data_IF_154183805565
#
_entry.id   IF_154183805565
#
_cell.length_a   1.000
_cell.length_b   1.000
_cell.length_c   1.000
_cell.angle_alpha   90.00
_cell.angle_beta   90.00
_cell.angle_gamma   90.00
#
_symmetry.space_group_name_H-M   'P 1'
#
loop_
_entity.id
_entity.type
_entity.pdbx_description
1 polymer ?
#
# COMPACT_ATOMS: atom_id res chain seq x y z
N UNK A 1 0.17 -11.50 -8.57
CA UNK A 1 -0.86 -10.40 -7.70
C UNK A 1 -2.35 -10.58 -8.12
N UNK A 2 -3.19 -11.05 -8.99
CA UNK A 2 -4.41 -11.50 -9.30
C UNK A 2 -4.82 -11.81 -8.31
N UNK A 3 -4.20 -12.78 -7.98
CA UNK A 3 -4.85 -13.65 -6.90
C UNK A 3 -4.69 -13.25 -5.27
N UNK A 4 -4.02 -11.98 -5.22
CA UNK A 4 -4.24 -11.22 -3.67
C UNK A 4 -5.65 -10.66 -4.11
N UNK A 5 -5.95 -9.81 -4.67
CA UNK A 5 -7.44 -8.96 -5.29
C UNK A 5 -8.29 -9.60 -5.60
N UNK A 6 -8.12 -11.21 -5.78
CA UNK A 6 -8.75 -12.29 -5.27
C UNK A 6 -9.97 -12.47 -4.09
N UNK A 7 -8.53 -12.49 -3.23
CA UNK A 7 -9.03 -12.68 -1.72
C UNK A 7 -9.72 -11.89 -1.29
N UNK A 8 -9.11 -10.06 -1.59
CA UNK A 8 -9.99 -9.06 -1.17
C UNK A 8 -11.19 -8.82 -1.62
N UNK A 9 -11.73 -9.22 -2.68
CA UNK A 9 -12.76 -9.52 -3.41
C UNK A 9 -13.78 -9.99 -2.40
N UNK A 10 -13.56 -11.36 -2.28
CA UNK A 10 -13.99 -12.62 -1.38
C UNK A 10 -14.29 -11.80 0.37
N UNK A 11 -12.82 -11.49 0.78
CA UNK A 11 -13.33 -10.68 1.98
C UNK A 11 -14.11 -9.72 2.13
N UNK A 12 -14.36 -8.77 1.28
CA UNK A 12 -15.11 -7.39 1.49
C UNK A 12 -16.60 -7.86 1.28
N UNK A 13 -16.72 -9.04 0.43
CA UNK A 13 -17.90 -9.89 0.05
C UNK A 13 -18.25 -11.11 1.41
N UNK A 14 -17.53 -10.56 2.10
CA UNK A 14 -18.21 -11.79 3.42
C UNK A 14 -18.02 -10.85 4.35
N UNK A 15 -17.22 -9.23 4.58
CA UNK A 15 -17.19 -9.00 5.54
C UNK A 15 -17.46 -7.17 5.41
N UNK A 16 -18.49 -7.02 4.74
CA UNK A 16 -19.04 -5.33 4.62
C UNK A 16 -18.50 -4.97 5.52
N UNK A 17 -17.84 -3.46 4.83
CA UNK A 17 -17.32 -2.15 5.98
C UNK A 17 -18.84 -1.79 6.37
N UNK A 18 -18.64 -1.52 7.79
CA UNK A 18 -19.90 -1.50 8.70
C UNK A 18 -19.42 0.34 8.83
N UNK A 19 -18.82 1.08 8.22
CA UNK A 19 -18.00 2.23 8.40
C UNK A 19 -17.02 2.55 9.59
N UNK A 20 -16.12 2.84 8.63
CA UNK A 20 -14.76 3.32 9.63
C UNK A 20 -14.57 4.88 9.87
N UNK A 21 -15.03 5.05 11.10
CA UNK A 21 -15.04 6.11 11.55
C UNK A 21 -13.72 7.04 11.40
N UNK A 22 -13.48 8.13 11.10
CA UNK A 22 -12.38 9.12 11.25
C UNK A 22 -11.68 8.84 12.60
N UNK A 23 -10.23 8.70 12.68
CA UNK A 23 -9.70 8.94 14.48
C UNK A 23 -9.79 9.93 14.28
N UNK A 24 -8.99 10.27 16.01
CA UNK A 24 -9.17 11.90 16.35
C UNK A 24 -7.90 12.26 16.13
N UNK A 25 -6.87 11.84 15.81
CA UNK A 25 -5.26 12.03 15.06
C UNK A 25 -5.42 12.01 13.69
N UNK A 26 -6.61 11.49 12.65
CA UNK A 26 -6.63 11.44 11.35
C UNK A 26 -6.27 12.91 11.40
N UNK A 27 -5.19 13.30 9.94
CA UNK A 27 -5.24 14.39 9.55
C UNK A 27 -6.25 15.21 8.93
N UNK A 28 -6.79 16.38 8.51
CA UNK A 28 -7.85 17.09 8.54
C UNK A 28 -7.30 17.80 7.39
N UNK A 29 -6.07 17.48 7.01
CA UNK A 29 -6.04 18.56 5.41
C UNK A 29 -5.55 17.32 4.15
N UNK A 30 -4.72 16.00 4.49
CA UNK A 30 -5.16 15.12 3.83
C UNK A 30 -6.00 13.77 4.06
N UNK A 31 -6.34 12.98 3.17
CA UNK A 31 -6.92 12.17 3.26
C UNK A 31 -5.84 10.65 3.56
N UNK A 32 -4.94 10.80 2.59
CA UNK A 32 -3.98 10.10 2.55
C UNK A 32 -2.82 10.61 2.99
N UNK A 33 -1.53 9.94 3.75
CA UNK A 33 -0.57 10.58 4.54
C UNK A 33 0.93 9.53 3.26
N UNK A 34 1.56 10.18 3.47
CA UNK A 34 2.78 9.43 2.94
C UNK A 34 3.04 8.29 3.90
N UNK A 35 3.22 6.92 3.36
CA UNK A 35 3.31 5.63 3.91
C UNK A 35 4.62 5.34 4.67
N UNK A 36 5.46 6.19 4.22
CA UNK A 36 6.97 6.55 4.44
C UNK A 36 7.59 7.45 4.52
N UNK A 37 7.14 8.57 5.43
CA UNK A 37 7.55 9.81 5.39
C UNK A 37 9.29 9.85 5.17
N UNK A 38 9.53 10.94 4.89
CA UNK A 38 11.35 11.28 4.46
C UNK A 38 12.05 10.20 3.61
N UNK A 39 11.14 9.26 2.61
CA UNK A 39 11.70 8.13 1.88
C UNK A 39 11.65 9.20 0.28
N UNK A 40 12.59 8.33 -0.60
CA UNK A 40 12.55 9.23 -1.79
C UNK A 40 11.74 7.83 -2.76
N UNK A 41 10.96 8.46 -3.79
CA UNK A 41 10.57 7.79 -4.64
C UNK A 41 11.05 6.81 -5.81
N UNK A 42 11.13 5.64 -5.53
CA UNK A 42 12.43 5.34 -6.75
C UNK A 42 11.32 4.52 -7.65
N UNK A 43 10.46 4.32 -8.02
CA UNK A 43 9.72 3.91 -9.24
C UNK A 43 8.09 4.58 -9.37
N UNK A 44 7.14 4.92 -10.41
CA UNK A 44 6.24 5.70 -10.57
C UNK A 44 5.21 4.23 -11.30
N UNK A 45 3.92 4.92 -11.07
CA UNK A 45 2.79 3.99 -11.32
C UNK A 45 3.21 4.60 -13.22
N UNK A 46 2.74 2.99 -13.50
CA UNK A 46 2.77 2.92 -15.23
C UNK A 46 3.16 2.18 -15.75
N UNK A 47 3.42 2.41 -17.05
CA UNK A 47 4.39 1.35 -17.98
C UNK A 47 5.58 1.52 -17.08
N UNK A 48 6.31 0.01 -17.10
CA UNK A 48 7.88 -0.33 -16.85
C UNK A 48 8.64 -0.95 -17.72
N UNK A 49 9.74 -1.29 -17.73
CA UNK A 49 10.39 -1.85 -18.45
C UNK A 49 11.18 -2.97 -17.35
N UNK A 50 10.74 -3.21 -16.07
CA UNK A 50 10.85 -4.60 -15.66
C UNK A 50 10.10 -5.36 -15.72
N UNK A 51 10.49 -6.84 -16.62
CA UNK A 51 10.08 -7.98 -17.08
C UNK A 51 8.77 -8.91 -15.63
N UNK A 52 9.71 -8.62 -14.83
CA UNK A 52 9.14 -9.10 -13.42
C UNK A 52 7.90 -8.83 -13.18
N UNK A 53 6.96 -7.70 -13.57
CA UNK A 53 5.77 -6.68 -13.20
C UNK A 53 4.79 -7.47 -14.48
N UNK A 54 3.40 -7.18 -14.00
CA UNK A 54 2.55 -7.70 -14.34
C UNK A 54 2.01 -7.37 -15.53
N UNK A 55 1.37 -7.45 -16.44
CA UNK A 55 0.51 -7.35 -17.47
C UNK A 55 -0.80 -5.98 -17.08
N UNK A 56 -0.95 -5.07 -17.31
CA UNK A 56 -1.77 -4.10 -16.77
C UNK A 56 -2.34 -3.39 -18.05
N UNK A 57 -3.83 -2.95 -18.28
CA UNK A 57 -4.09 -1.79 -19.41
C UNK A 57 -3.50 -1.99 -20.47
N UNK A 58 -3.12 -2.85 -20.87
CA UNK A 58 -2.61 -2.83 -22.50
C UNK A 58 -1.46 -2.95 -22.40
N UNK A 59 -0.62 -2.79 -21.23
CA UNK A 59 1.11 -2.86 -21.19
C UNK A 59 1.30 -4.19 -20.81
N UNK A 60 2.57 -5.03 -21.45
CA UNK A 60 3.24 -6.31 -21.04
C UNK A 60 3.55 -6.21 -19.10
N UNK A 61 4.11 -5.13 -19.16
CA UNK A 61 4.73 -4.97 -17.96
C UNK A 61 4.12 -3.46 -17.49
N UNK A 62 3.74 -3.47 -16.49
CA UNK A 62 3.23 -2.65 -15.35
C UNK A 62 3.04 -2.30 -13.87
N UNK A 63 3.90 -1.01 -13.33
CA UNK A 63 3.68 -0.51 -12.03
C UNK A 63 2.64 -0.04 -11.97
N UNK A 64 2.06 -0.82 -10.84
CA UNK A 64 0.45 -0.93 -10.06
C UNK A 64 0.29 0.43 -9.08
N UNK A 65 1.64 0.72 -8.62
CA UNK A 65 1.78 1.47 -7.54
C UNK A 65 3.20 2.77 -7.39
N UNK A 66 3.49 2.82 -6.59
CA UNK A 66 4.51 3.87 -6.49
C UNK A 66 5.13 3.05 -5.10
N UNK A 67 6.82 3.15 -5.49
CA UNK A 67 8.30 2.89 -4.76
C UNK A 67 8.98 3.70 -3.98
N UNK A 68 9.09 3.45 -2.74
CA UNK A 68 9.30 4.09 -1.75
C UNK A 68 10.85 3.72 -0.92
N UNK A 69 11.69 4.14 -0.79
CA UNK A 69 12.95 4.00 -0.08
C UNK A 69 13.25 4.73 1.25
N UNK A 70 13.63 3.93 2.10
CA UNK A 70 14.65 4.38 3.16
C UNK A 70 15.24 3.32 3.61
N UNK A 71 16.07 2.63 4.46
CA UNK A 71 16.80 1.73 5.39
C UNK A 71 16.13 0.91 5.72
N UNK A 72 16.26 -0.14 5.05
CA UNK A 72 15.72 -1.34 5.41
C UNK A 72 15.28 -1.71 6.73
N UNK A 73 14.04 -2.08 7.53
CA UNK A 73 13.07 -2.31 8.63
C UNK A 73 12.86 -0.99 8.81
N UNK A 74 12.89 0.46 7.99
CA UNK A 74 12.12 1.82 8.07
C UNK A 74 10.95 1.36 8.44
N UNK A 75 10.11 1.79 9.45
CA UNK A 75 8.89 1.93 9.98
C UNK A 75 7.65 2.04 8.25
N UNK A 76 6.70 0.91 7.78
CA UNK A 76 5.92 1.39 7.28
C UNK A 76 4.48 1.91 8.07
N UNK A 77 3.82 2.77 7.60
CA UNK A 77 2.88 3.56 8.23
C UNK A 77 1.58 3.44 7.42
N UNK A 78 0.33 3.32 7.84
CA UNK A 78 -1.25 3.00 7.28
C UNK A 78 -1.17 4.81 6.77
N UNK A 79 -1.41 4.79 5.20
CA UNK A 79 -1.65 5.77 4.69
C UNK A 79 -3.22 6.66 5.21
N UNK A 80 -3.77 6.29 5.53
CA UNK A 80 -5.83 6.14 6.27
C UNK A 80 -6.00 5.82 6.90
N UNK A 81 -6.97 6.21 8.13
CA UNK A 81 -7.69 4.60 9.19
C UNK A 81 -8.11 3.75 8.16
N UNK A 82 -8.32 2.83 8.62
CA UNK A 82 -8.81 1.92 7.99
C UNK A 82 -8.87 0.54 8.42
N UNK A 83 -9.20 -0.96 8.00
CA UNK A 83 -9.29 -2.24 8.53
C UNK A 83 -7.97 -2.98 7.93
N UNK A 84 -7.51 -3.74 8.87
CA UNK A 84 -6.60 -4.67 7.74
C UNK A 84 -7.70 -6.18 7.11
N UNK A 85 -7.44 -6.32 5.81
CA UNK A 85 -8.22 -7.15 5.50
C UNK A 85 -7.46 -8.27 5.00
N UNK A 86 -6.08 -8.22 4.43
CA UNK A 86 -5.53 -9.29 4.20
C UNK A 86 -3.70 -8.73 4.62
N UNK A 87 -3.33 -9.79 5.39
CA UNK A 87 -1.78 -10.27 5.19
C UNK A 87 -1.51 -11.13 4.87
N UNK A 88 -0.39 -11.21 3.74
CA UNK A 88 0.34 -12.31 3.34
C UNK A 88 1.50 -12.11 3.15
N UNK A 89 2.21 -13.18 2.64
CA UNK A 89 3.79 -13.78 2.79
C UNK A 89 3.53 -14.45 1.32
N UNK A 90 4.83 -14.60 0.29
CA UNK A 90 5.39 -15.55 -0.38
C UNK A 90 6.55 -14.81 -1.29
N UNK A 91 7.20 -15.79 -2.03
CA UNK A 91 8.66 -15.86 -2.38
C UNK A 91 8.26 -14.91 -3.85
N UNK A 92 7.08 -14.56 -4.11
CA UNK A 92 6.94 -13.60 -5.40
C UNK A 92 5.76 -12.90 -5.37
N UNK A 93 5.86 -11.76 -6.46
CA UNK A 93 4.72 -10.26 -6.78
C UNK A 93 5.67 -9.67 -5.09
N UNK A 94 4.17 -9.29 -4.42
CA UNK A 94 4.19 -8.68 -3.65
C UNK A 94 5.15 -8.84 -2.33
N UNK A 95 5.77 -9.76 -1.99
CA UNK A 95 6.23 -10.94 -1.30
C UNK A 95 5.45 -11.24 0.16
N UNK A 96 6.08 -10.44 1.11
CA UNK A 96 5.38 -9.63 2.27
C UNK A 96 4.16 -8.62 2.68
N UNK A 97 3.40 -8.49 2.49
CA UNK A 97 2.19 -7.42 2.35
C UNK A 97 0.79 -7.37 3.66
N UNK A 98 0.57 -6.10 3.47
CA UNK A 98 -0.67 -6.02 4.45
C UNK A 98 -1.46 -4.85 3.29
N UNK A 99 -2.64 -5.50 2.99
CA UNK A 99 -3.65 -4.65 2.72
C UNK A 99 -4.89 -3.84 3.54
N UNK A 100 -5.25 -2.37 3.41
CA UNK A 100 -5.84 -1.96 3.93
C UNK A 100 -7.23 -1.33 3.53
N UNK A 101 -8.44 -1.69 4.03
CA UNK A 101 -9.81 -1.55 3.67
C UNK A 101 -9.90 -0.32 4.30
N UNK A 102 -10.22 1.08 3.44
CA UNK A 102 -10.85 2.41 3.93
C UNK A 102 -12.07 2.31 3.76
N UNK A 103 -12.54 3.67 3.86
CA UNK A 103 -14.31 4.35 3.84
C UNK A 103 -14.18 4.51 2.43
N UNK A 104 -15.08 4.65 1.71
CA UNK A 104 -15.66 4.62 0.27
C UNK A 104 -14.67 3.94 -0.82
N UNK A 105 -14.65 3.10 -0.72
CA UNK A 105 -14.50 2.17 -1.83
C UNK A 105 -13.05 1.87 -1.75
N UNK A 106 -12.28 2.51 -0.84
CA UNK A 106 -10.70 2.81 -1.01
C UNK A 106 -10.14 1.36 -0.27
N UNK A 107 -9.07 1.12 -1.07
CA UNK A 107 -8.35 -0.21 -0.32
C UNK A 107 -6.52 -0.39 -0.78
N UNK A 108 -5.88 0.36 0.31
CA UNK A 108 -4.27 -0.04 -0.03
C UNK A 108 -3.54 -1.06 -0.02
N UNK A 109 -2.58 -1.34 -0.66
CA UNK A 109 -1.63 -2.48 -0.28
C UNK A 109 0.06 -1.83 0.27
N UNK A 110 0.72 -3.09 0.59
CA UNK A 110 1.88 -2.36 1.38
C UNK A 110 2.66 -3.74 1.02
N UNK A 111 3.19 -3.60 0.21
CA UNK A 111 4.35 -4.71 -0.10
C UNK A 111 5.74 -4.55 -0.24
N UNK A 112 6.50 -6.13 -0.19
CA UNK A 112 7.79 -5.87 -0.36
C UNK A 112 8.23 -5.88 1.07
N UNK A 113 7.09 -5.79 1.90
CA UNK A 113 7.75 -5.90 3.55
C UNK A 113 8.72 -6.73 3.72
N UNK A 114 9.54 -6.71 4.79
CA UNK A 114 10.07 -7.84 5.79
C UNK A 114 9.16 -8.05 6.67
N UNK A 115 8.56 -7.66 7.48
CA UNK A 115 7.15 -8.08 8.29
C UNK A 115 6.21 -7.14 8.20
N UNK A 116 4.86 -7.86 8.74
CA UNK A 116 3.86 -7.10 9.01
C UNK A 116 3.60 -6.82 10.85
N UNK A 117 3.27 -5.45 11.22
CA UNK A 117 3.14 -5.02 12.51
C UNK A 117 1.70 -5.58 12.80
N UNK A 118 0.79 -6.16 11.80
CA UNK A 118 -0.83 -6.14 12.12
C UNK A 118 -1.53 -7.45 11.59
N UNK A 119 -2.18 -7.87 12.26
CA UNK A 119 -3.11 -9.30 11.61
C UNK A 119 -4.94 -8.30 10.76
N UNK A 120 -5.29 -9.56 9.95
CA UNK A 120 -6.49 -9.25 9.57
C UNK A 120 -7.34 -9.13 10.64
N UNK A 121 -8.07 -8.06 10.98
CA UNK A 121 -9.27 -7.57 11.47
C UNK A 121 -8.98 -6.28 12.03
N UNK A 122 -7.92 -6.38 12.52
CA UNK A 122 -7.45 -4.60 13.07
C UNK A 122 -7.86 -3.56 12.43
N UNK A 123 -8.33 -2.81 13.04
CA UNK A 123 -8.68 -1.34 12.95
C UNK A 123 -7.25 -0.75 12.93
N UNK A 124 -6.71 0.28 12.36
CA UNK A 124 -5.68 0.81 12.22
C UNK A 124 -5.69 2.32 11.78
N UNK A 125 -4.93 3.37 12.73
CA UNK A 125 -4.85 4.91 12.48
C UNK A 125 -3.91 4.96 11.08
N UNK A 126 -4.53 6.22 10.61
CA UNK A 126 -3.21 7.17 9.67
C UNK A 126 -2.08 7.41 10.96
N UNK A 127 -1.10 7.22 10.09
CA UNK A 127 0.10 7.09 10.56
C UNK A 127 0.54 5.80 11.63
N UNK A 128 -0.28 5.21 11.68
CA UNK A 128 0.09 4.00 12.57
C UNK A 128 0.81 3.63 12.12
N UNK A 129 2.31 2.89 12.32
CA UNK A 129 3.11 1.60 11.70
C UNK A 129 2.77 0.48 11.82
N UNK A 130 2.79 0.06 9.97
CA UNK A 130 1.71 -1.41 10.16
C UNK A 130 2.56 -2.82 9.82
N UNK A 131 3.82 -1.94 9.36
CA UNK A 131 4.67 -3.14 8.74
C UNK A 131 6.16 -2.76 9.04
N UNK A 132 7.42 -3.61 8.19
CA UNK A 132 8.88 -2.00 8.49
C UNK A 132 9.21 -3.13 6.66
N UNK A 133 9.49 -2.27 6.21
CA UNK A 133 9.97 -2.09 4.66
C UNK A 133 11.27 -3.10 5.08
N UNK A 134 11.34 -4.06 3.99
CA UNK A 134 11.94 -5.45 3.42
C UNK A 134 12.15 -5.30 1.95
N UNK A 135 12.68 -6.30 1.68
CA UNK A 135 12.64 -6.78 -0.23
C UNK A 135 12.32 -7.72 -0.61
N UNK A 136 11.22 -8.41 0.15
CA UNK A 136 10.76 -9.68 -0.49
C UNK A 136 9.94 -9.88 -1.36
N UNK A 137 9.86 -10.76 -2.05
CA UNK A 137 8.87 -10.97 -3.41
C UNK A 137 9.83 -10.60 -4.80
N UNK A 138 9.00 -10.09 -5.51
CA UNK A 138 9.69 -9.57 -7.03
C UNK A 138 10.11 -8.26 -6.69
N UNK A 139 11.21 -8.02 -5.70
CA UNK A 139 12.15 -6.65 -5.23
C UNK A 139 13.49 -7.04 -6.04
N UNK A 140 14.04 -6.03 -6.29
CA UNK A 140 15.58 -5.70 -6.90
C UNK A 140 16.24 -4.67 -5.90
N UNK A 141 15.94 -4.56 -4.75
CA UNK A 141 16.54 -4.01 -3.23
C UNK A 141 15.31 -3.68 -2.31
N UNK A 142 15.76 -2.81 -1.16
CA UNK A 142 14.59 -2.38 0.44
C UNK A 142 13.95 -1.57 -0.45
N UNK A 143 12.87 -1.59 -0.82
CA UNK A 143 11.12 -0.40 -0.87
C UNK A 143 10.47 -1.08 0.04
N UNK A 144 9.13 -0.39 -0.19
CA UNK A 144 7.88 0.32 0.28
C UNK A 144 7.06 0.03 -1.42
N UNK A 145 6.58 -1.32 -2.03
CA UNK A 145 5.60 -0.89 -3.24
C UNK A 145 4.13 -0.62 -2.63
N UNK A 146 3.61 0.83 -2.32
CA UNK A 146 2.23 1.27 -1.95
C UNK A 146 1.75 1.62 -3.34
N UNK A 147 0.58 0.55 -3.48
CA UNK A 147 -0.90 0.98 -4.11
C UNK A 147 -1.93 1.18 -3.22
N UNK A 148 -2.74 2.16 -4.21
CA UNK A 148 -4.14 2.49 -3.98
C UNK A 148 -4.52 2.33 -5.29
N UNK A 149 -6.25 1.61 -4.51
CA UNK A 149 -7.26 1.08 -5.76
C UNK A 149 -8.53 2.13 -5.11
N UNK A 150 -9.37 1.91 -6.14
CA UNK A 150 -10.70 2.37 -6.00
C UNK A 150 -11.40 1.75 -6.88
N UNK A 151 -12.43 1.14 -6.42
CA UNK A 151 -13.36 0.15 -6.58
C UNK A 151 -12.22 -1.30 -7.06
N UNK A 152 -11.25 -1.69 -6.20
CA UNK A 152 -10.53 -3.04 -6.75
C UNK A 152 -10.32 -2.48 -8.08
N UNK A 153 -9.82 -1.44 -8.77
CA UNK A 153 -8.66 -1.08 -10.14
C UNK A 153 -7.67 0.05 -9.47
N UNK A 154 -6.41 -0.41 -9.88
CA UNK A 154 -5.39 0.25 -9.54
C UNK A 154 -5.39 1.80 -10.20
N UNK A 155 -4.82 2.91 -8.88
CA UNK A 155 -4.94 3.99 -9.79
C UNK A 155 -3.48 4.59 -9.25
N UNK A 156 -3.10 5.45 -9.79
CA UNK A 156 -1.92 5.93 -9.68
C UNK A 156 -1.90 7.24 -8.19
N UNK A 157 -1.33 6.53 -7.42
CA UNK A 157 -1.53 7.00 -6.38
C UNK A 157 -0.94 8.74 -5.38
N UNK A 158 0.11 8.83 -6.41
CA UNK A 158 0.37 10.43 -6.53
C UNK A 158 -0.37 11.78 -6.39
N UNK A 159 -1.68 11.93 -7.02
CA UNK A 159 -2.56 12.48 -6.60
C UNK A 159 -3.15 12.20 -5.45
N UNK A 160 -3.30 11.48 -4.50
CA UNK A 160 -3.93 11.31 -3.76
C UNK A 160 -3.49 11.72 -2.58
N UNK A 161 -1.92 11.39 -2.39
CA UNK A 161 -0.92 12.05 -1.26
C UNK A 161 -0.64 13.18 -1.35
N UNK A 162 0.04 13.98 -0.40
CA UNK A 162 0.55 15.28 0.46
C UNK A 162 1.28 15.68 -1.02
N UNK A 163 1.15 16.71 -1.27
CA UNK A 163 1.87 17.84 -2.48
C UNK A 163 3.29 17.38 -1.79
N UNK A 164 4.62 17.82 -3.31
CA UNK A 164 5.65 17.28 -3.18
C UNK A 164 5.96 15.87 -2.49
N UNK A 165 7.63 15.99 -2.76
CA UNK A 165 8.07 14.44 -2.51
C UNK A 165 7.90 13.96 -0.52
N UNK A 166 8.05 12.81 -0.46
CA UNK A 166 8.18 12.20 0.81
C UNK A 166 9.35 12.41 1.61
N UNK A 167 10.37 12.91 1.33
CA UNK A 167 11.16 13.78 1.79
C UNK A 167 10.65 15.20 2.54
N UNK A 168 9.90 15.81 2.06
CA UNK A 168 9.85 16.86 2.24
C UNK A 168 8.72 16.88 3.55
N UNK A 169 7.86 15.95 3.71
CA UNK A 169 6.46 15.62 4.79
C UNK A 169 6.99 15.18 6.30
N UNK A 170 6.63 15.99 6.61
CA UNK A 170 6.94 15.91 8.24
C UNK A 170 6.17 14.76 9.10
N UNK A 171 4.79 14.55 8.84
CA UNK A 171 3.59 14.14 9.65
C UNK A 171 2.92 15.12 10.00
#
# INVERSE_FOLDING_TARGET
MSQVWDQVKIYEGQNPLTGIGTSANHSKTFRFVWPMPGSTITQGFGPTPYWFEPAYGGFAHFHTGVDQALPEGSPVQAADDGVVILVGSGPYGYGNYVVLEHQGGLTTLYGHLNRALVKVGDAVTQSQPIGLEGSTGNSTGPHLHFELRINNQPVDPMPYLPPGPPSDFKG
#
